data_IF_536880406309
#
_entry.id   IF_536880406309
#
_cell.length_a   1.000
_cell.length_b   1.000
_cell.length_c   1.000
_cell.angle_alpha   90.00
_cell.angle_beta   90.00
_cell.angle_gamma   90.00
#
_symmetry.space_group_name_H-M   'P 1'
#
loop_
_entity.id
_entity.type
_entity.pdbx_description
1 polymer ?
#
# COMPACT_ATOMS: atom_id res chain seq x y z
N UNK A 1 -27.31 37.61 16.76
CA UNK A 1 -27.10 36.65 18.64
C UNK A 1 -28.26 35.12 17.92
N UNK A 2 -27.21 34.12 17.74
CA UNK A 2 -26.23 33.91 18.48
C UNK A 2 -24.87 33.16 17.42
N UNK A 3 -23.64 33.13 17.52
CA UNK A 3 -22.84 32.16 16.68
C UNK A 3 -22.35 31.13 17.61
N UNK A 4 -22.95 29.83 16.88
CA UNK A 4 -22.45 29.15 17.79
C UNK A 4 -21.13 28.47 17.26
N UNK A 5 -20.39 29.09 18.02
CA UNK A 5 -18.43 28.30 17.69
C UNK A 5 -18.64 26.72 18.49
N UNK A 6 -18.28 25.73 17.28
CA UNK A 6 -18.27 24.61 17.98
C UNK A 6 -16.27 24.22 17.56
N UNK A 7 -15.34 24.79 18.57
CA UNK A 7 -13.89 24.13 18.17
C UNK A 7 -14.00 22.90 19.35
N UNK A 8 -13.54 21.95 18.84
CA UNK A 8 -13.07 20.85 19.61
C UNK A 8 -12.36 20.10 18.90
N UNK A 9 -10.64 19.66 18.48
CA UNK A 9 -10.44 19.23 17.80
C UNK A 9 -10.31 17.77 18.50
N UNK A 10 -11.33 16.78 18.37
CA UNK A 10 -10.77 15.29 19.08
C UNK A 10 -9.69 14.99 18.27
N UNK A 11 -8.47 14.33 19.09
CA UNK A 11 -7.70 13.69 18.87
C UNK A 11 -7.99 12.59 19.56
N UNK A 12 -8.79 11.43 19.30
CA UNK A 12 -8.96 10.29 19.51
C UNK A 12 -7.88 9.64 19.31
N UNK A 13 -6.63 9.67 20.12
CA UNK A 13 -5.72 8.28 20.34
C UNK A 13 -6.33 7.09 20.19
N UNK A 14 -7.27 6.40 19.12
CA UNK A 14 -7.48 4.80 19.35
C UNK A 14 -6.21 4.64 19.36
N UNK A 15 -5.87 3.76 20.64
CA UNK A 15 -4.44 2.80 20.98
C UNK A 15 -4.65 1.68 19.78
N UNK A 16 -3.76 1.64 18.61
CA UNK A 16 -3.63 0.98 17.79
C UNK A 16 -2.92 -0.40 18.48
N UNK A 17 -2.70 -1.28 18.74
CA UNK A 17 -1.72 -2.13 19.22
C UNK A 17 -0.81 -2.57 17.96
N UNK A 18 0.12 -2.01 18.36
CA UNK A 18 1.34 -1.57 16.95
C UNK A 18 2.03 -3.07 17.42
N UNK A 19 1.97 -4.03 16.86
CA UNK A 19 2.96 -5.16 17.06
C UNK A 19 4.39 -4.29 16.10
N UNK A 20 5.10 -4.00 17.09
CA UNK A 20 6.60 -3.34 16.33
C UNK A 20 7.27 -3.48 14.92
N UNK A 21 6.80 -2.75 14.01
CA UNK A 21 7.07 -2.80 12.83
C UNK A 21 8.84 -2.91 12.65
N UNK A 22 8.93 -3.46 12.00
CA UNK A 22 11.09 -3.83 11.73
C UNK A 22 10.32 -3.44 10.62
N UNK A 23 11.75 -3.05 9.62
CA UNK A 23 12.40 -2.32 8.48
C UNK A 23 13.04 -3.77 7.98
N UNK A 24 11.99 -4.04 6.95
CA UNK A 24 12.58 -5.41 5.90
C UNK A 24 14.32 -5.25 5.82
N UNK A 25 14.97 -6.48 6.49
CA UNK A 25 16.31 -6.34 5.72
C UNK A 25 16.67 -6.59 4.37
N UNK A 26 15.49 -6.60 3.46
CA UNK A 26 15.69 -6.83 1.73
C UNK A 26 15.28 -5.84 1.21
N UNK A 27 14.59 -4.76 1.38
CA UNK A 27 14.61 -3.54 0.84
C UNK A 27 14.58 -2.34 1.17
N UNK A 28 14.70 -2.54 2.51
CA UNK A 28 15.06 -0.68 3.48
C UNK A 28 13.84 -0.64 3.57
N UNK A 29 12.19 -1.17 2.94
CA UNK A 29 10.92 -0.73 3.10
C UNK A 29 10.62 -1.09 5.02
N UNK A 30 9.92 -0.17 5.20
CA UNK A 30 8.91 -0.21 5.80
C UNK A 30 7.21 -0.93 5.92
N UNK A 31 6.95 -1.73 6.86
CA UNK A 31 5.82 -2.53 6.72
C UNK A 31 4.62 -1.75 8.27
N UNK A 32 3.81 -1.82 8.14
CA UNK A 32 2.78 -1.92 9.54
C UNK A 32 1.43 -2.89 9.15
N UNK A 33 0.92 -3.65 9.85
CA UNK A 33 -0.06 -4.47 10.03
C UNK A 33 -0.87 -3.53 10.60
N UNK A 34 -2.24 -3.51 9.66
CA UNK A 34 -3.48 -3.01 10.44
C UNK A 34 -4.72 -4.13 10.57
N UNK A 35 -5.10 -4.39 11.84
CA UNK A 35 -5.94 -5.43 11.97
C UNK A 35 -7.52 -4.90 12.41
N UNK A 36 -8.16 -5.73 11.13
CA UNK A 36 -9.64 -5.48 11.80
C UNK A 36 -10.22 -6.10 13.13
N UNK A 37 -11.36 -5.19 13.58
CA UNK A 37 -12.12 -5.54 14.88
C UNK A 37 -13.51 -5.45 14.16
N UNK A 38 -14.70 -5.85 15.14
CA UNK A 38 -15.90 -6.00 14.92
C UNK A 38 -16.73 -4.67 14.61
N UNK A 39 -16.18 -3.35 15.42
CA UNK A 39 -16.59 -2.24 15.22
C UNK A 39 -15.59 -1.84 14.17
N UNK A 40 -14.45 -2.03 13.28
CA UNK A 40 -13.64 -1.45 12.38
C UNK A 40 -13.23 -2.80 11.36
N UNK A 41 -13.76 -2.09 10.04
CA UNK A 41 -13.70 -3.10 8.93
C UNK A 41 -13.49 -2.24 7.25
N UNK A 42 -12.34 -2.10 6.99
CA UNK A 42 -12.57 -1.54 5.72
C UNK A 42 -12.33 -2.35 4.32
N UNK A 43 -13.36 -2.24 3.89
CA UNK A 43 -13.30 -2.79 1.90
C UNK A 43 -11.68 -2.56 1.29
N UNK A 44 -11.48 -2.94 0.23
CA UNK A 44 -9.97 -2.98 -0.73
C UNK A 44 -9.62 -1.73 -0.49
N UNK A 45 -11.20 -0.61 -1.10
CA UNK A 45 -10.41 0.71 -1.75
C UNK A 45 -9.69 1.41 -0.54
N UNK A 46 -11.09 1.16 0.50
CA UNK A 46 -11.11 2.20 1.64
C UNK A 46 -9.39 1.73 2.29
N UNK A 47 -9.05 0.77 2.61
CA UNK A 47 -7.83 0.06 3.38
C UNK A 47 -6.39 0.61 2.45
N UNK A 48 -7.13 0.90 1.22
CA UNK A 48 -6.12 1.63 -0.18
C UNK A 48 -5.82 3.38 0.15
N UNK A 49 -7.23 3.65 0.28
CA UNK A 49 -7.11 5.20 0.94
C UNK A 49 -6.52 5.40 1.98
N UNK A 50 -6.82 4.73 3.08
CA UNK A 50 -6.02 4.60 4.20
C UNK A 50 -5.11 4.66 4.48
N UNK A 51 -4.22 4.11 3.50
CA UNK A 51 -3.24 3.43 3.12
C UNK A 51 -2.03 4.52 3.21
N UNK A 52 -2.80 5.57 2.23
CA UNK A 52 -2.34 6.32 1.60
C UNK A 52 -2.22 7.98 1.80
N UNK A 53 -3.29 8.07 3.29
CA UNK A 53 -3.48 8.48 4.32
C UNK A 53 -2.32 8.53 5.20
N UNK A 54 -1.60 7.70 5.42
CA UNK A 54 -0.71 7.81 6.50
C UNK A 54 0.90 7.90 6.21
N UNK A 55 1.50 8.61 6.91
CA UNK A 55 2.23 8.87 7.08
C UNK A 55 4.15 8.90 8.04
N UNK A 56 5.26 8.05 7.17
CA UNK A 56 6.12 8.05 8.29
C UNK A 56 7.75 8.72 8.06
N UNK A 57 8.31 9.58 9.14
CA UNK A 57 9.41 10.02 9.14
C UNK A 57 10.47 9.49 8.48
N UNK A 58 10.50 10.24 7.41
CA UNK A 58 12.11 9.13 6.58
C UNK A 58 11.59 8.28 5.07
N UNK A 59 10.33 8.28 5.24
CA UNK A 59 9.46 7.19 4.20
C UNK A 59 8.09 8.56 3.36
N UNK A 60 8.46 7.29 2.36
CA UNK A 60 7.23 7.91 1.70
C UNK A 60 5.75 8.25 2.46
N UNK A 61 4.37 8.44 1.76
CA UNK A 61 3.09 8.06 2.51
C UNK A 61 2.93 6.43 2.37
N UNK A 62 2.17 6.12 2.92
CA UNK A 62 1.59 4.58 2.94
C UNK A 62 1.02 4.36 1.85
N UNK A 63 1.27 2.93 1.35
CA UNK A 63 0.18 2.37 0.32
C UNK A 63 0.02 0.62 0.84
N UNK A 64 -0.58 -0.24 0.39
CA UNK A 64 -1.07 -1.40 0.32
C UNK A 64 0.38 -1.74 -0.19
N UNK A 65 0.69 -3.08 0.54
CA UNK A 65 2.08 -3.65 0.64
C UNK A 65 1.88 -4.44 -0.50
N UNK A 66 3.13 -4.17 -1.45
CA UNK A 66 3.29 -4.74 -2.71
C UNK A 66 4.44 -6.46 -2.53
N UNK A 67 4.42 -7.09 -3.08
CA UNK A 67 5.56 -8.23 -3.01
C UNK A 67 6.10 -8.53 -4.21
N UNK A 68 7.55 -8.12 -4.42
CA UNK A 68 8.13 -8.09 -5.45
C UNK A 68 8.95 -9.23 -5.62
N UNK A 69 9.13 -10.09 -4.27
CA UNK A 69 10.19 -10.94 -4.15
C UNK A 69 9.65 -12.09 -2.92
N UNK A 70 10.43 -13.43 -3.32
CA UNK A 70 10.37 -14.08 -2.36
C UNK A 70 10.46 -13.77 -0.48
N UNK A 71 11.65 -13.24 -0.65
CA UNK A 71 11.88 -12.55 0.84
C UNK A 71 11.14 -11.50 1.39
N UNK A 72 10.28 -10.57 0.15
CA UNK A 72 9.55 -9.39 0.96
C UNK A 72 8.17 -10.45 1.70
N UNK A 73 7.50 -11.82 0.86
CA UNK A 73 6.60 -12.67 0.88
C UNK A 73 6.91 -13.28 2.33
N UNK A 74 8.18 -13.87 2.62
CA UNK A 74 8.43 -14.39 4.12
C UNK A 74 8.82 -13.63 4.77
N UNK A 75 9.02 -12.47 4.93
CA UNK A 75 8.78 -11.42 5.81
C UNK A 75 7.36 -11.18 6.13
N UNK A 76 6.74 -10.83 5.57
CA UNK A 76 5.16 -9.94 5.42
C UNK A 76 4.36 -11.64 6.22
N UNK A 77 4.66 -12.86 5.91
CA UNK A 77 3.69 -14.08 6.58
C UNK A 77 4.79 -14.21 7.91
N UNK A 78 6.16 -14.28 8.12
CA UNK A 78 6.33 -15.16 8.94
C UNK A 78 6.98 -14.29 10.64
N UNK A 79 7.37 -12.40 9.84
CA UNK A 79 7.57 -11.82 10.60
C UNK A 79 6.75 -10.46 11.24
N UNK A 80 5.54 -10.58 10.00
CA UNK A 80 4.91 -9.41 10.35
C UNK A 80 3.73 -9.74 10.72
N UNK A 81 3.35 -11.11 10.30
CA UNK A 81 1.82 -11.99 10.57
C UNK A 81 1.30 -11.79 10.17
N UNK A 82 1.13 -11.15 8.64
CA UNK A 82 -0.34 -10.76 7.41
C UNK A 82 -0.67 -11.81 6.99
N UNK A 83 -1.53 -12.75 7.91
CA UNK A 83 -1.90 -13.63 7.28
C UNK A 83 -3.73 -13.18 7.30
N UNK A 84 -4.07 -13.48 6.23
CA UNK A 84 -5.67 -13.03 6.19
C UNK A 84 -5.98 -11.84 5.27
N UNK A 85 -5.03 -10.80 5.19
CA UNK A 85 -5.11 -9.57 4.96
C UNK A 85 -4.63 -8.90 3.74
N UNK A 86 -5.21 -7.75 3.18
CA UNK A 86 -5.88 -7.00 1.41
C UNK A 86 -3.80 -6.62 1.76
N UNK A 87 -3.41 -6.84 0.34
CA UNK A 87 -2.18 -6.18 -0.17
C UNK A 87 -2.29 -5.89 -0.96
N UNK A 88 -1.67 -4.81 -1.54
CA UNK A 88 -1.89 -3.78 -2.95
C UNK A 88 -1.84 -3.99 -4.02
N UNK A 89 -2.13 -5.50 -4.47
CA UNK A 89 -2.20 -6.52 -5.44
C UNK A 89 -4.09 -6.18 -6.40
N UNK A 90 -4.20 -6.36 -7.55
CA UNK A 90 -5.41 -5.52 -7.72
C UNK A 90 -5.61 -6.06 -9.74
N UNK A 91 -6.42 -6.66 -9.66
CA UNK A 91 -6.60 -6.93 -11.19
C UNK A 91 -7.50 -6.14 -12.31
N UNK A 92 -7.54 -5.59 -13.21
CA UNK A 92 -8.23 -5.04 -14.20
C UNK A 92 -8.81 -5.89 -14.97
N UNK A 93 -10.02 -6.69 -14.50
CA UNK A 93 -11.06 -7.43 -15.16
C UNK A 93 -12.01 -6.79 -16.09
N UNK A 94 -12.04 -7.32 -17.30
CA UNK A 94 -13.76 -6.53 -18.43
C UNK A 94 -13.64 -7.33 -18.72
N UNK A 95 -15.65 -7.26 -19.24
CA UNK A 95 -15.77 -7.95 -20.57
C UNK A 95 -15.65 -7.40 -21.35
N UNK A 96 -15.04 -8.32 -22.79
CA UNK A 96 -15.15 -7.80 -23.62
C UNK A 96 -16.44 -7.88 -24.63
N UNK A 97 -15.88 -7.21 -25.89
CA UNK A 97 -17.69 -7.08 -26.98
C UNK A 97 -18.27 -8.41 -27.31
N UNK A 98 -17.59 -9.65 -26.59
CA UNK A 98 -18.39 -10.95 -26.85
C UNK A 98 -18.89 -11.33 -25.17
N UNK A 99 -19.04 -10.54 -24.43
CA UNK A 99 -19.16 -10.76 -22.98
C UNK A 99 -18.84 -11.91 -22.25
N UNK A 100 -17.46 -12.05 -22.67
CA UNK A 100 -16.07 -12.99 -21.97
C UNK A 100 -15.27 -12.04 -21.32
N UNK A 101 -14.93 -12.25 -19.76
CA UNK A 101 -14.25 -11.98 -18.87
C UNK A 101 -12.76 -11.87 -19.30
N UNK A 102 -11.63 -10.66 -19.38
CA UNK A 102 -10.70 -10.66 -19.58
C UNK A 102 -10.18 -10.30 -18.15
N UNK A 103 -9.56 -11.15 -17.67
CA UNK A 103 -8.81 -11.22 -16.37
C UNK A 103 -7.61 -12.03 -16.30
N UNK A 104 -6.94 -11.79 -15.06
CA UNK A 104 -5.40 -12.14 -14.88
C UNK A 104 -4.51 -11.18 -15.27
N UNK A 105 -5.05 -9.79 -15.45
CA UNK A 105 -4.63 -8.90 -15.34
C UNK A 105 -3.57 -7.96 -14.51
N UNK A 106 -3.01 -8.77 -13.42
CA UNK A 106 -2.55 -8.22 -12.19
C UNK A 106 -1.77 -6.94 -11.95
N UNK A 107 -2.09 -6.03 -11.14
CA UNK A 107 -1.59 -5.08 -11.02
C UNK A 107 -0.52 -4.65 -9.59
N UNK A 108 0.02 -3.69 -9.36
CA UNK A 108 0.49 -3.31 -7.84
C UNK A 108 0.01 -1.50 -7.95
N UNK A 109 -0.43 -1.87 -6.82
CA UNK A 109 -0.99 0.33 -6.45
C UNK A 109 0.18 0.81 -7.03
N UNK A 110 1.49 0.26 -6.67
CA UNK A 110 2.77 1.23 -6.88
C UNK A 110 3.09 1.39 -8.80
N UNK A 111 2.22 0.77 -9.31
CA UNK A 111 2.72 0.38 -10.75
C UNK A 111 3.84 -0.55 -11.08
N UNK A 112 4.69 -0.61 -10.48
CA UNK A 112 5.56 -2.17 -10.65
C UNK A 112 5.31 -3.05 -11.04
N UNK A 113 6.41 -4.04 -11.60
CA UNK A 113 5.92 -5.26 -12.29
C UNK A 113 5.26 -6.17 -11.78
N UNK A 114 4.21 -6.73 -11.94
CA UNK A 114 3.01 -8.00 -11.27
C UNK A 114 4.00 -8.81 -11.98
N UNK A 115 5.50 -9.08 -11.23
CA UNK A 115 6.66 -10.54 -11.88
C UNK A 115 6.73 -11.74 -10.92
N UNK A 116 6.50 -11.25 -9.31
CA UNK A 116 6.74 -12.03 -8.38
C UNK A 116 5.32 -12.80 -8.31
N UNK A 117 5.03 -14.01 -7.83
CA UNK A 117 3.79 -14.66 -7.65
C UNK A 117 3.67 -15.69 -6.59
N UNK A 118 2.53 -15.66 -5.45
CA UNK A 118 2.71 -16.81 -4.31
C UNK A 118 0.94 -17.44 -4.38
N UNK A 119 0.94 -17.33 -5.25
CA UNK A 119 -0.94 -17.96 -5.46
C UNK A 119 -1.18 -19.36 -4.86
N UNK A 120 -2.02 -19.45 -4.33
CA UNK A 120 -2.57 -21.09 -4.00
C UNK A 120 -2.91 -21.47 -5.34
N UNK A 121 -2.85 -22.80 -5.14
CA UNK A 121 -3.21 -23.63 -6.51
C UNK A 121 -4.54 -23.24 -6.59
N UNK A 122 -4.62 -22.95 -7.78
CA UNK A 122 -6.01 -23.12 -8.47
C UNK A 122 -6.44 -21.57 -8.80
N UNK A 123 -5.57 -20.45 -7.96
CA UNK A 123 -5.57 -19.10 -8.16
C UNK A 123 -4.87 -18.15 -8.78
N UNK A 124 -5.09 -17.16 -9.49
CA UNK A 124 -6.75 -16.21 -9.15
C UNK A 124 -7.45 -16.99 -10.13
N UNK A 125 -8.64 -17.08 -9.61
CA UNK A 125 -10.15 -17.26 -9.77
C UNK A 125 -10.98 -16.57 -10.49
N UNK A 126 -10.99 -15.34 -9.94
CA UNK A 126 -11.95 -14.40 -10.20
C UNK A 126 -13.95 -14.95 -9.88
N UNK A 127 -13.43 -15.30 -9.11
CA UNK A 127 -14.84 -16.51 -8.63
C UNK A 127 -16.15 -15.16 -7.98
N UNK A 128 -17.29 -15.69 -7.86
CA UNK A 128 -17.87 -14.96 -7.49
C UNK A 128 -19.33 -16.08 -7.09
N UNK A 129 -19.85 -15.47 -5.58
CA UNK A 129 -20.84 -16.79 -5.47
C UNK A 129 -22.05 -16.59 -5.37
N UNK A 130 -22.81 -15.82 -6.87
CA UNK A 130 -24.38 -15.83 -7.33
C UNK A 130 -25.11 -14.81 -6.57
N UNK A 131 -24.26 -14.11 -5.31
CA UNK A 131 -25.88 -14.02 -4.55
C UNK A 131 -25.90 -12.45 -5.06
N UNK A 132 -26.86 -11.95 -4.77
CA UNK A 132 -27.27 -10.49 -4.78
C UNK A 132 -26.35 -9.67 -3.71
N UNK A 133 -26.14 -10.64 -2.30
CA UNK A 133 -25.49 -9.72 -1.06
C UNK A 133 -24.06 -9.73 -1.36
N UNK A 134 -23.22 -10.27 -2.11
CA UNK A 134 -21.92 -9.95 -2.63
C UNK A 134 -21.75 -10.15 -4.28
N UNK A 135 -22.10 -9.28 -5.14
CA UNK A 135 -21.94 -9.39 -6.04
C UNK A 135 -20.81 -9.29 -7.01
N UNK A 136 -19.80 -8.78 -6.36
CA UNK A 136 -18.68 -8.28 -7.01
C UNK A 136 -18.01 -9.74 -7.14
N UNK A 137 -17.09 -9.80 -8.35
CA UNK A 137 -15.88 -10.77 -8.09
C UNK A 137 -14.74 -10.50 -8.14
N UNK A 138 -13.57 -11.71 -7.65
CA UNK A 138 -12.18 -11.48 -7.00
C UNK A 138 -11.59 -10.79 -7.49
N UNK A 139 -11.05 -9.90 -7.32
CA UNK A 139 -10.32 -9.18 -8.16
C UNK A 139 -9.44 -8.04 -7.74
N UNK A 140 -9.24 -8.92 -6.40
CA UNK A 140 -8.08 -7.90 -5.18
C UNK A 140 -7.40 -9.14 -4.35
N UNK A 141 -6.20 -8.81 -4.16
CA UNK A 141 -5.12 -9.37 -3.64
C UNK A 141 -4.99 -9.57 -1.74
N UNK A 142 -5.02 -10.79 -1.42
CA UNK A 142 -5.22 -11.08 -0.34
C UNK A 142 -4.14 -11.97 0.37
N UNK A 143 -3.34 -12.24 1.39
CA UNK A 143 -3.11 -13.74 1.81
C UNK A 143 -4.40 -14.15 2.12
N UNK A 144 -4.28 -15.69 2.09
CA UNK A 144 -5.17 -16.52 2.01
C UNK A 144 -5.23 -16.50 3.91
N UNK A 145 -6.63 -17.05 4.41
CA UNK A 145 -6.82 -16.75 5.77
C UNK A 145 -7.29 -17.88 6.43
N UNK A 146 -7.51 -19.27 5.51
CA UNK A 146 -7.63 -20.61 6.31
C UNK A 146 -6.44 -21.20 6.72
N UNK A 147 -6.49 -21.58 7.72
CA UNK A 147 -5.61 -22.50 8.53
C UNK A 147 -4.77 -23.79 7.65
N UNK A 148 -5.55 -24.49 7.05
CA UNK A 148 -5.13 -25.38 6.02
C UNK A 148 -3.80 -25.10 5.52
N UNK A 149 -3.62 -23.82 4.67
CA UNK A 149 -2.90 -23.35 4.43
C UNK A 149 -1.90 -22.58 4.84
N UNK A 150 -1.33 -22.99 5.92
CA UNK A 150 -0.21 -22.47 7.01
C UNK A 150 1.19 -22.53 6.60
N UNK A 151 1.19 -23.44 5.62
CA UNK A 151 2.78 -22.99 4.93
C UNK A 151 2.69 -22.42 4.03
N UNK A 152 3.64 -21.65 4.01
CA UNK A 152 3.87 -20.54 3.07
C UNK A 152 3.09 -19.20 2.65
N UNK A 153 2.94 -18.64 3.25
CA UNK A 153 1.85 -16.91 2.76
C UNK A 153 1.36 -17.27 1.12
N UNK A 154 0.51 -18.22 1.38
CA UNK A 154 -0.01 -18.16 -0.40
C UNK A 154 -1.53 -16.88 -0.41
N UNK A 155 -1.37 -16.97 -1.40
CA UNK A 155 -2.35 -15.89 -1.73
C UNK A 155 -3.42 -15.63 -2.71
N UNK A 156 -4.75 -14.83 -2.39
CA UNK A 156 -5.91 -15.52 -2.78
C UNK A 156 -6.35 -14.01 -3.46
N UNK A 157 -7.32 -14.55 -4.66
CA UNK A 157 -8.10 -13.04 -5.14
C UNK A 157 -9.29 -12.86 -3.79
N UNK A 158 -9.80 -12.00 -4.40
CA UNK A 158 -11.38 -11.65 -3.30
C UNK A 158 -11.98 -10.64 -3.76
N UNK A 159 -13.19 -10.19 -3.61
CA UNK A 159 -13.89 -9.27 -3.87
C UNK A 159 -13.61 -7.96 -2.99
N UNK A 160 -14.04 -7.10 -3.33
CA UNK A 160 -13.49 -5.52 -2.86
C UNK A 160 -13.98 -5.75 -1.48
N UNK A 161 -14.95 -6.52 -0.98
CA UNK A 161 -15.00 -6.49 0.77
C UNK A 161 -14.54 -7.40 1.74
N UNK A 162 -14.07 -8.36 0.76
CA UNK A 162 -13.71 -9.83 1.20
C UNK A 162 -15.16 -10.45 1.71
N UNK A 163 -16.27 -10.44 1.25
CA UNK A 163 -17.27 -11.15 1.41
C UNK A 163 -17.88 -12.14 0.56
N UNK A 164 -18.53 -13.07 1.31
CA UNK A 164 -19.32 -14.44 0.56
C UNK A 164 -20.53 -14.92 1.52
N UNK A 165 -21.91 -14.98 0.66
CA UNK A 165 -23.00 -15.53 1.49
C UNK A 165 -22.55 -17.10 1.87
N UNK A 166 -23.00 -17.45 3.06
CA UNK A 166 -22.49 -18.63 3.81
C UNK A 166 -23.76 -19.12 4.77
N UNK A 167 -24.80 -19.91 4.72
CA UNK A 167 -25.74 -20.31 5.06
C UNK A 167 -26.72 -18.96 5.56
N UNK A 168 -26.92 -18.42 4.46
CA UNK A 168 -27.79 -17.17 4.52
C UNK A 168 -27.14 -16.44 4.92
N UNK A 169 -26.20 -15.73 5.19
CA UNK A 169 -25.52 -14.72 6.20
C UNK A 169 -24.51 -14.36 5.23
N UNK A 170 -23.67 -13.02 5.26
CA UNK A 170 -22.70 -12.81 4.74
C UNK A 170 -21.22 -13.22 5.72
N UNK A 171 -20.42 -13.30 5.49
CA UNK A 171 -19.26 -13.68 5.70
C UNK A 171 -18.26 -12.48 5.58
N UNK A 172 -16.87 -12.24 6.27
CA UNK A 172 -16.24 -11.65 6.47
C UNK A 172 -14.71 -12.25 6.84
N UNK A 173 -13.97 -12.28 5.39
CA UNK A 173 -12.79 -13.39 6.00
C UNK A 173 -11.53 -12.73 5.61
N UNK A 174 -10.95 -11.29 5.39
CA UNK A 174 -10.37 -10.56 5.66
C UNK A 174 -10.26 -10.10 7.55
N UNK A 175 -8.62 -10.09 7.69
CA UNK A 175 -7.81 -9.70 9.04
C UNK A 175 -7.60 -8.39 9.37
N UNK A 176 -7.53 -7.79 7.96
CA UNK A 176 -6.66 -6.47 8.30
C UNK A 176 -6.32 -6.37 6.65
N UNK A 177 -5.18 -5.51 6.79
CA UNK A 177 -4.40 -5.06 5.59
C UNK A 177 -3.13 -4.51 6.01
N UNK A 178 -1.67 -4.97 4.67
CA UNK A 178 -0.47 -4.45 5.49
C UNK A 178 -0.53 -3.05 4.57
N UNK A 179 0.12 -2.55 5.46
CA UNK A 179 0.70 -0.59 4.52
C UNK A 179 2.22 -0.63 4.81
N UNK A 180 2.81 -0.11 3.56
CA UNK A 180 4.22 -0.67 2.96
C UNK A 180 4.64 0.90 2.97
N UNK A 181 6.05 1.48 2.88
CA UNK A 181 6.26 2.83 3.21
C UNK A 181 7.53 2.79 2.51
N UNK A 182 8.23 3.22 1.08
CA UNK A 182 9.40 3.07 0.69
C UNK A 182 10.22 3.95 1.53
N UNK A 183 11.86 4.23 1.32
CA UNK A 183 12.28 5.17 2.14
C UNK A 183 12.56 6.28 1.35
N UNK A 184 12.61 7.88 1.92
CA UNK A 184 13.01 8.78 0.80
C UNK A 184 14.48 8.96 0.11
N UNK A 185 14.53 8.66 -0.66
CA UNK A 185 16.31 8.94 -1.16
C UNK A 185 16.56 10.27 -0.99
N UNK A 186 17.79 10.03 0.37
CA UNK A 186 18.36 11.09 0.70
C UNK A 186 19.69 11.55 -0.63
N UNK A 187 18.88 12.68 -1.30
CA UNK A 187 20.29 12.67 -2.49
C UNK A 187 21.00 13.98 -1.20
N UNK A 188 22.10 13.29 -1.10
CA UNK A 188 23.08 14.40 -0.33
C UNK A 188 23.37 15.27 -2.13
N UNK A 189 23.35 16.72 -1.62
CA UNK A 189 23.21 17.83 -2.61
C UNK A 189 24.55 17.84 -3.05
N UNK A 190 25.30 17.37 -4.50
CA UNK A 190 26.30 17.72 -4.73
C UNK A 190 26.95 18.24 -4.32
N UNK A 191 28.31 18.93 -3.62
CA UNK A 191 28.65 19.74 -3.04
C UNK A 191 29.29 20.78 -4.53
N UNK A 192 28.85 21.82 -4.79
CA UNK A 192 29.34 22.61 -5.17
C UNK A 192 30.50 22.61 -6.05
N UNK A 193 31.27 22.52 -6.84
CA UNK A 193 32.72 22.18 -6.99
C UNK A 193 33.40 23.34 -7.10
N UNK A 194 34.63 23.47 -6.33
CA UNK A 194 35.09 24.84 -6.21
C UNK A 194 35.36 26.17 -7.04
N UNK A 195 35.40 25.47 -8.64
CA UNK A 195 35.42 26.00 -9.95
C UNK A 195 33.97 26.85 -10.01
N UNK A 196 32.75 26.25 -9.05
CA UNK A 196 31.62 26.81 -8.89
C UNK A 196 31.62 28.46 -8.45
N UNK A 197 32.37 28.79 -7.40
CA UNK A 197 32.61 29.90 -6.46
C UNK A 197 33.43 30.81 -7.41
N UNK A 198 34.61 30.34 -8.03
CA UNK A 198 35.20 31.04 -9.18
C UNK A 198 34.52 32.01 -9.98
N UNK A 199 33.64 31.53 -10.89
CA UNK A 199 32.81 31.92 -11.65
C UNK A 199 31.83 33.37 -10.53
N UNK A 200 31.32 32.87 -9.56
CA UNK A 200 30.28 33.80 -8.45
C UNK A 200 31.05 35.43 -8.54
N UNK A 201 32.46 34.64 -7.98
CA UNK A 201 33.88 35.76 -7.64
C UNK A 201 34.16 36.47 -9.22
N UNK A 202 34.17 35.70 -9.89
CA UNK A 202 34.39 36.51 -11.49
C UNK A 202 33.59 37.58 -12.21
N UNK A 203 32.36 37.31 -11.63
CA UNK A 203 31.09 38.08 -12.21
C UNK A 203 31.13 39.83 -11.04
N UNK A 204 31.45 39.38 -9.82
CA UNK A 204 31.56 40.50 -9.02
C UNK A 204 32.72 41.32 -9.42
N UNK A 205 33.86 41.36 -10.46
CA UNK A 205 34.95 41.56 -10.52
C UNK A 205 34.55 42.33 -11.65
N UNK A 206 33.72 42.14 -12.36
CA UNK A 206 33.93 42.42 -13.92
C UNK A 206 32.91 43.98 -13.66
N UNK A 207 31.77 43.98 -12.26
CA UNK A 207 31.16 45.30 -12.09
C UNK A 207 31.61 46.12 -11.60
N UNK A 208 32.49 45.49 -11.03
CA UNK A 208 33.71 46.62 -10.10
C UNK A 208 34.54 47.87 -10.74
N UNK A 209 35.11 47.83 -12.18
CA UNK A 209 35.95 48.42 -13.00
C UNK A 209 35.60 49.27 -13.46
N UNK A 210 34.49 50.14 -13.52
CA UNK A 210 33.37 50.77 -14.34
C UNK A 210 32.70 51.99 -13.65
N UNK A 211 33.15 52.76 -12.78
CA UNK A 211 33.52 54.00 -12.51
C UNK A 211 34.96 54.52 -12.63
N UNK A 212 34.80 56.16 -12.74
CA UNK A 212 36.12 56.75 -12.88
C UNK A 212 36.73 56.82 -14.60
N UNK A 213 36.24 57.92 -15.52
CA UNK A 213 36.79 58.72 -15.97
C UNK A 213 36.23 59.70 -16.46
N UNK A 214 36.98 61.02 -15.88
CA UNK A 214 35.99 62.52 -15.77
C UNK A 214 36.03 62.63 -16.96
#
# INVERSE_FOLDING_TARGET
>A
MSLKLFSALMLTAMSLNLQAAVVSSGNDHYYELHTFTDDWRLDWNEAKLFAESLTRPGYSNGYLATITSQQEDDYLWDVIGARGTFLGGFDVSKQNSNGIWEHQNWQWVTGESFSYSNWHDGEPNHWQDGSNATPDPEDYLMYWWRASDINGGRWNDTNVNNSELVDNQVRYTARGFVVEYTPLQITTPVPLPPSAWLFVSGFMLLFSKRKFKN
#
